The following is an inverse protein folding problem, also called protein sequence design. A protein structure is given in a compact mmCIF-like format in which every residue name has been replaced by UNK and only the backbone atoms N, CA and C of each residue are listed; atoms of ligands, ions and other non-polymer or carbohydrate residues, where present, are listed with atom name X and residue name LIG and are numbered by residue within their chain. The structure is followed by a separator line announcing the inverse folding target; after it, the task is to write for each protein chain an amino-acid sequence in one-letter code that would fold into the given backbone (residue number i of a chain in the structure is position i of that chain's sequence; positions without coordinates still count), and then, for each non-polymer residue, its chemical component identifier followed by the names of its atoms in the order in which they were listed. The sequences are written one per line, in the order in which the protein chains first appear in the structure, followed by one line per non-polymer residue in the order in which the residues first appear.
data_IF_450002046607
#
_entry.id   IF_450002046607
#
_cell.length_a   1.000
_cell.length_b   1.000
_cell.length_c   1.000
_cell.angle_alpha   90.00
_cell.angle_beta   90.00
_cell.angle_gamma   90.00
#
_symmetry.space_group_name_H-M   'P 1'
#
loop_
_entity.id
_entity.type
_entity.pdbx_description
1 polymer ?
#
# COMPACT_ATOMS: atom_id res chain seq x y z
N UNK A 1 1.66 -13.75 7.69
CA UNK A 1 1.47 -13.39 8.97
C UNK A 1 0.47 -13.54 9.44
N UNK A 2 0.00 -13.55 10.98
CA UNK A 2 -0.98 -13.77 11.32
C UNK A 2 -1.29 -12.08 11.85
N UNK A 3 -2.10 -11.44 11.91
CA UNK A 3 -2.61 -10.14 12.65
C UNK A 3 -3.07 -10.76 13.52
N UNK A 4 -2.26 -10.13 15.00
CA UNK A 4 -2.52 -10.11 16.50
C UNK A 4 -3.92 -9.61 16.65
N UNK A 5 -4.19 -8.87 15.84
CA UNK A 5 -5.47 -8.36 15.98
C UNK A 5 -6.88 -8.77 16.12
N UNK A 6 -6.92 -9.57 14.91
CA UNK A 6 -7.87 -10.23 14.56
C UNK A 6 -7.86 -11.52 14.02
N UNK A 7 -6.93 -12.49 14.39
CA UNK A 7 -6.05 -14.11 14.13
C UNK A 7 -6.05 -14.23 12.79
N UNK A 8 -6.42 -13.50 11.63
CA UNK A 8 -6.50 -13.56 10.55
C UNK A 8 -5.06 -14.12 9.71
N UNK A 9 -4.72 -15.03 9.33
CA UNK A 9 -3.35 -15.20 8.63
C UNK A 9 -3.25 -14.48 7.21
N UNK A 10 -3.39 -13.12 7.03
CA UNK A 10 -3.12 -12.40 5.91
C UNK A 10 -1.89 -12.04 5.69
N UNK A 11 -1.18 -12.11 4.56
CA UNK A 11 -0.17 -11.99 3.62
C UNK A 11 -0.38 -10.56 3.87
N UNK A 12 1.03 -10.18 3.84
CA UNK A 12 1.86 -8.66 3.78
C UNK A 12 1.09 -7.90 2.78
N UNK A 13 1.07 -8.81 1.51
CA UNK A 13 0.29 -8.13 0.47
C UNK A 13 -0.86 -7.62 0.62
N UNK A 14 -2.15 -8.75 0.83
CA UNK A 14 -3.36 -8.28 1.42
C UNK A 14 -3.37 -6.96 2.26
N UNK A 15 -3.30 -7.08 3.40
CA UNK A 15 -2.20 -5.88 4.44
C UNK A 15 -1.90 -4.71 3.40
N UNK A 16 -1.35 -4.65 2.73
CA UNK A 16 -1.21 -3.18 1.91
C UNK A 16 -2.23 -3.15 1.00
N UNK A 17 -2.93 -4.27 0.44
CA UNK A 17 -3.92 -3.84 -0.77
C UNK A 17 -5.40 -3.70 0.02
N UNK A 18 -5.31 -4.07 1.39
CA UNK A 18 -6.36 -2.97 2.46
C UNK A 18 -5.84 -1.72 2.72
N UNK A 19 -5.06 -1.49 3.20
CA UNK A 19 -4.15 0.13 3.39
C UNK A 19 -5.05 0.44 2.19
N UNK A 20 -4.12 0.16 1.01
CA UNK A 20 -4.66 1.34 -0.25
C UNK A 20 -5.97 1.75 -0.20
N UNK A 21 -7.31 0.66 0.16
CA UNK A 21 -8.55 0.98 -0.03
C UNK A 21 -9.59 1.61 0.45
N UNK A 22 -8.59 1.48 1.71
CA UNK A 22 -9.07 2.43 2.89
C UNK A 22 -8.75 4.39 2.76
N UNK A 23 -7.27 3.79 2.25
CA UNK A 23 -6.43 5.70 1.88
C UNK A 23 -7.38 5.78 1.05
N UNK A 24 -7.79 5.30 0.19
CA UNK A 24 -8.99 5.65 -1.04
C UNK A 24 -10.22 6.73 -0.72
N UNK A 25 -10.29 5.78 0.34
CA UNK A 25 -11.92 6.30 1.09
C UNK A 25 -11.50 7.19 1.71
N UNK A 26 -10.56 7.53 2.77
CA UNK A 26 -10.37 8.47 3.51
C UNK A 26 -9.40 9.51 2.39
N UNK A 27 -9.19 9.36 1.58
CA UNK A 27 -8.56 10.32 0.49
C UNK A 27 -8.47 10.10 -0.87
N UNK A 28 -9.75 10.80 -1.45
CA UNK A 28 -10.16 10.02 -2.81
C UNK A 28 -9.63 11.00 -4.00
N UNK A 29 -9.21 12.10 -3.40
CA UNK A 29 -8.41 12.89 -3.75
C UNK A 29 -6.78 12.89 -4.41
N UNK A 30 -6.41 12.18 -3.35
CA UNK A 30 -4.66 11.78 -3.02
C UNK A 30 -4.09 10.55 -4.05
N UNK A 31 -3.33 11.06 -4.61
CA UNK A 31 -3.11 10.00 -5.45
C UNK A 31 -2.20 8.78 -4.60
N UNK A 32 -2.03 7.54 -5.30
CA UNK A 32 -1.74 6.46 -4.14
C UNK A 32 0.25 6.66 -4.44
N UNK A 33 1.05 7.24 -3.67
CA UNK A 33 2.66 6.95 -3.82
C UNK A 33 2.92 5.48 -2.81
N UNK A 34 3.97 5.14 -2.59
CA UNK A 34 4.54 4.16 -2.03
C UNK A 34 5.24 5.05 -0.62
N UNK A 35 4.99 5.86 -0.79
CA UNK A 35 5.34 6.54 0.59
C UNK A 35 3.97 6.88 1.83
N UNK A 36 2.96 7.42 0.94
CA UNK A 36 1.77 7.47 2.00
C UNK A 36 1.19 5.84 2.30
N UNK A 37 1.35 4.91 1.53
CA UNK A 37 0.65 3.84 2.07
C UNK A 37 1.91 2.72 2.82
N UNK A 38 2.98 3.39 2.69
CA UNK A 38 4.06 3.17 3.90
C UNK A 38 3.51 3.77 4.87
N UNK A 39 3.74 5.06 4.84
CA UNK A 39 3.24 5.49 6.55
C UNK A 39 2.08 5.49 7.20
N UNK A 40 0.83 5.08 6.15
CA UNK A 40 -0.41 4.66 6.31
C UNK A 40 -0.29 3.02 7.01
N UNK A 41 -0.13 2.30 6.27
CA UNK A 41 0.22 0.59 6.50
C UNK A 41 0.52 0.48 7.84
N UNK A 42 1.99 0.79 8.25
CA UNK A 42 2.85 0.67 9.39
C UNK A 42 2.63 -0.64 9.85
N UNK A 43 2.18 -1.74 9.10
CA UNK A 43 2.72 -3.26 9.17
C UNK A 43 3.50 -3.75 8.54
N UNK A 44 3.98 -3.26 7.76
CA UNK A 44 5.06 -3.46 6.22
C UNK A 44 6.62 -2.96 7.30
N UNK A 45 7.71 -3.74 7.58
CA UNK A 45 8.55 -2.86 7.85
C UNK A 45 9.44 -2.33 6.34
N UNK A 46 9.30 -3.00 5.33
CA UNK A 46 10.05 -2.64 3.78
C UNK A 46 9.58 -1.90 3.18
N UNK A 47 9.73 -0.47 2.98
CA UNK A 47 8.96 0.13 1.89
C UNK A 47 9.40 -0.24 0.56
N UNK A 48 10.15 -1.33 0.58
CA UNK A 48 11.05 -1.56 -1.10
C UNK A 48 9.73 -2.90 -1.05
N UNK A 49 9.56 -3.97 0.23
CA UNK A 49 8.36 -4.61 -0.50
C UNK A 49 6.64 -3.73 -0.39
N UNK A 50 6.43 -2.53 -0.15
CA UNK A 50 5.36 -1.72 -0.49
C UNK A 50 5.19 -1.55 -1.54
N UNK A 51 6.48 -1.18 -2.13
CA UNK A 51 6.54 -0.31 -4.05
C UNK A 51 6.49 -1.75 -4.84
N UNK A 52 6.75 -3.01 -4.53
CA UNK A 52 6.59 -4.16 -5.04
C UNK A 52 5.47 -4.55 -5.10
N UNK A 53 4.75 -4.50 -4.02
CA UNK A 53 3.06 -5.01 -4.48
C UNK A 53 2.17 -3.83 -5.25
N UNK A 54 2.43 -2.94 -4.76
CA UNK A 54 1.87 -1.64 -5.41
C UNK A 54 2.29 -1.86 -7.34
N UNK A 55 3.19 -1.78 -7.36
CA UNK A 55 3.57 -2.23 -8.63
C UNK A 55 3.14 -3.66 -9.30
N UNK A 56 2.85 -4.71 -8.51
CA UNK A 56 2.37 -5.98 -9.04
C UNK A 56 1.08 -5.96 -9.19
N UNK A 57 0.16 -4.55 -8.44
CA UNK A 57 -1.13 -4.96 -8.62
C UNK A 57 -1.72 -3.77 -8.77
N UNK A 58 -1.23 -2.34 -9.43
CA UNK A 58 -1.70 -1.15 -9.62
C UNK A 58 -0.85 -0.55 -10.67
N UNK A 59 -1.50 -0.10 -11.80
CA UNK A 59 -0.66 0.29 -13.02
C UNK A 59 -0.18 1.80 -12.30
N UNK A 60 1.56 1.63 -12.32
CA UNK A 60 2.57 2.60 -11.92
C UNK A 60 2.79 3.52 -13.43
N UNK A 61 2.18 4.89 -12.75
CA UNK A 61 2.67 6.12 -13.64
C UNK A 61 4.17 6.74 -13.52
N UNK A 62 5.07 6.71 -14.61
CA UNK A 62 6.41 7.30 -14.18
C UNK A 62 6.51 8.40 -14.85
N UNK A 63 6.25 9.61 -13.86
CA UNK A 63 6.16 10.81 -13.65
C UNK A 63 7.67 11.88 -13.30
N UNK A 64 8.98 10.79 -12.98
CA UNK A 64 10.13 10.94 -12.56
C UNK A 64 10.29 10.88 -11.35
N UNK A 65 10.30 12.03 -10.73
CA UNK A 65 10.33 12.06 -9.32
C UNK A 65 8.52 11.79 -8.44
N UNK A 66 7.61 12.03 -9.29
CA UNK A 66 6.33 11.50 -8.56
C UNK A 66 5.76 10.59 -9.36
N UNK A 67 6.29 9.08 -8.87
CA UNK A 67 5.59 8.22 -9.60
C UNK A 67 4.30 7.92 -8.42
N UNK A 68 3.05 7.71 -9.37
CA UNK A 68 2.10 7.14 -8.33
C UNK A 68 1.35 6.53 -8.69
N UNK A 69 0.60 5.32 -8.52
CA UNK A 69 -0.01 4.14 -8.69
C UNK A 69 -1.56 4.31 -8.66
N UNK A 70 -2.35 4.04 -9.55
CA UNK A 70 -3.57 4.08 -9.94
C UNK A 70 -4.64 2.56 -10.21
#
# INVERSE_FOLDING_TARGET
MICEDCGHAESVEAAVLRSVREFRMLFPERKITTNDIFDWCRIVESKKRVSRILAKNFNKFRGGRWSYYE
#
